data_IF_871459734532
#
_entry.id   IF_871459734532
#
_cell.length_a   1.000
_cell.length_b   1.000
_cell.length_c   1.000
_cell.angle_alpha   90.00
_cell.angle_beta   90.00
_cell.angle_gamma   90.00
#
_symmetry.space_group_name_H-M   'P 1'
#
loop_
_entity.id
_entity.type
_entity.pdbx_description
1 polymer ?
#
# COMPACT_ATOMS: atom_id res chain seq x y z
N UNK A 1 5.51 4.22 8.61
CA UNK A 1 6.22 3.55 8.67
C UNK A 1 7.74 3.27 8.78
N UNK A 2 8.96 3.10 8.93
CA UNK A 2 9.87 2.47 8.36
C UNK A 2 10.48 0.98 8.82
N UNK A 3 10.52 0.09 7.67
CA UNK A 3 10.77 -1.26 8.36
C UNK A 3 12.29 -1.58 7.56
N UNK A 4 12.30 -2.31 8.12
CA UNK A 4 14.30 -2.85 7.27
C UNK A 4 13.40 -4.67 7.85
N UNK A 5 13.50 -4.73 6.00
CA UNK A 5 13.02 -6.12 5.63
C UNK A 5 14.22 -6.71 5.38
N UNK A 6 14.34 -7.92 5.55
CA UNK A 6 15.28 -9.22 5.36
C UNK A 6 15.23 -10.26 4.11
N UNK A 7 15.55 -9.94 2.94
CA UNK A 7 15.26 -10.83 1.93
C UNK A 7 15.94 -12.27 2.05
N UNK A 8 15.29 -13.42 1.67
CA UNK A 8 16.02 -14.49 1.45
C UNK A 8 17.52 -14.86 0.80
N UNK A 9 17.50 -13.98 -0.32
CA UNK A 9 18.89 -13.33 -0.83
C UNK A 9 19.99 -13.21 0.08
N UNK A 10 19.29 -12.81 1.86
CA UNK A 10 20.64 -12.48 2.64
C UNK A 10 20.88 -10.65 2.54
N UNK A 11 19.89 -10.05 1.98
CA UNK A 11 20.07 -8.44 1.37
C UNK A 11 19.16 -7.96 2.63
N UNK A 12 19.76 -6.57 3.28
CA UNK A 12 18.83 -6.23 3.76
C UNK A 12 18.03 -4.62 3.26
N UNK A 13 17.24 -4.59 3.50
CA UNK A 13 16.56 -3.26 2.42
C UNK A 13 15.19 -2.56 3.62
N UNK A 14 15.68 -1.10 3.51
CA UNK A 14 14.58 -0.35 4.03
C UNK A 14 13.64 0.47 3.33
N UNK A 15 12.61 0.34 3.96
CA UNK A 15 11.00 0.32 3.33
C UNK A 15 10.13 1.30 4.14
N UNK A 16 9.34 2.38 3.43
CA UNK A 16 7.84 3.19 4.08
C UNK A 16 7.18 1.92 3.82
N UNK A 17 5.81 1.66 5.17
CA UNK A 17 4.65 1.35 4.95
C UNK A 17 3.92 2.55 5.38
N UNK A 18 2.51 2.09 5.49
CA UNK A 18 1.46 2.76 5.70
C UNK A 18 1.61 2.83 7.77
N UNK A 19 1.74 3.71 8.68
CA UNK A 19 1.64 3.56 9.78
C UNK A 19 0.65 3.12 10.60
N UNK A 20 -0.39 2.64 9.98
CA UNK A 20 -1.66 1.89 10.84
C UNK A 20 -1.00 0.25 10.41
N UNK A 21 -0.05 0.10 9.70
CA UNK A 21 0.21 -1.15 9.23
C UNK A 21 1.30 -2.03 10.45
N UNK A 22 1.18 -2.89 11.39
CA UNK A 22 1.45 -3.28 12.71
C UNK A 22 2.36 -4.62 12.40
N UNK A 23 2.35 -5.17 11.01
CA UNK A 23 2.29 -6.63 10.99
C UNK A 23 3.28 -6.67 10.00
N UNK A 24 4.32 -7.28 9.65
CA UNK A 24 5.10 -7.31 7.93
C UNK A 24 3.69 -7.49 7.15
N UNK A 25 3.73 -8.42 7.28
CA UNK A 25 1.97 -9.05 6.31
C UNK A 25 0.95 -8.18 5.79
N UNK A 26 0.77 -7.26 6.99
CA UNK A 26 -0.19 -6.31 6.27
C UNK A 26 0.23 -4.99 5.67
N UNK A 27 1.92 -4.93 6.19
CA UNK A 27 2.59 -3.69 5.97
C UNK A 27 3.51 -4.05 4.09
N UNK A 28 3.47 -5.06 4.22
CA UNK A 28 3.85 -5.83 2.81
C UNK A 28 3.68 -6.98 1.77
N UNK A 29 2.21 -7.04 1.17
CA UNK A 29 1.47 -7.92 0.83
C UNK A 29 2.05 -8.31 -0.71
N UNK A 30 2.81 -7.14 -1.62
CA UNK A 30 3.24 -7.42 -2.83
C UNK A 30 4.35 -8.18 -2.87
N UNK A 31 4.90 -8.75 -4.47
CA UNK A 31 6.40 -8.96 -4.42
C UNK A 31 7.08 -7.65 -4.16
N UNK A 32 8.30 -8.49 -3.88
CA UNK A 32 9.69 -7.54 -3.51
C UNK A 32 10.50 -7.38 -4.22
N UNK A 33 11.26 -6.51 -4.33
CA UNK A 33 12.33 -7.13 -5.14
C UNK A 33 13.69 -6.79 -4.49
N UNK A 34 14.83 -7.06 -4.93
CA UNK A 34 16.23 -6.95 -4.08
C UNK A 34 17.30 -6.45 -5.29
N UNK A 35 17.15 -5.08 -4.71
CA UNK A 35 18.20 -3.99 -5.52
C UNK A 35 19.51 -4.32 -5.88
N UNK A 36 19.75 -4.97 -4.88
CA UNK A 36 21.56 -5.75 -4.93
C UNK A 36 21.94 -6.77 -5.89
N UNK A 37 20.99 -7.60 -6.07
CA UNK A 37 20.89 -8.75 -6.48
C UNK A 37 19.95 -8.86 -8.06
N UNK A 38 18.79 -7.95 -8.40
CA UNK A 38 18.52 -8.08 -9.27
C UNK A 38 16.89 -9.23 -9.05
N UNK A 39 16.99 -10.02 -7.94
CA UNK A 39 16.47 -11.07 -7.62
C UNK A 39 14.64 -10.58 -7.55
N UNK A 40 14.07 -10.59 -8.94
CA UNK A 40 12.71 -10.65 -8.79
C UNK A 40 11.72 -11.74 -8.96
N UNK A 41 10.65 -12.01 -8.31
CA UNK A 41 10.32 -11.28 -6.91
C UNK A 41 10.91 -11.75 -5.94
N UNK A 42 11.72 -10.93 -4.88
CA UNK A 42 12.21 -11.53 -3.62
C UNK A 42 12.05 -12.12 -2.50
N UNK A 43 11.86 -12.90 -1.54
CA UNK A 43 11.10 -13.40 -0.95
C UNK A 43 11.23 -12.53 0.82
N UNK A 44 10.63 -11.95 1.54
CA UNK A 44 10.13 -11.27 2.42
C UNK A 44 10.92 -12.24 3.56
N UNK A 45 11.84 -12.63 4.31
CA UNK A 45 12.12 -13.66 5.55
C UNK A 45 11.79 -13.24 6.61
N UNK A 46 12.36 -11.89 6.84
CA UNK A 46 11.75 -11.19 8.32
C UNK A 46 11.91 -9.73 7.80
N UNK A 47 11.08 -8.99 9.09
CA UNK A 47 11.92 -7.63 9.10
C UNK A 47 10.99 -7.44 10.25
N UNK A 48 11.36 -5.54 10.71
CA UNK A 48 11.54 -4.88 11.83
C UNK A 48 11.03 -3.56 11.74
N UNK A 49 9.64 -3.10 12.42
CA UNK A 49 9.41 -1.63 12.31
C UNK A 49 10.33 -0.83 13.42
N UNK A 50 10.78 0.25 12.34
CA UNK A 50 12.02 0.76 12.93
C UNK A 50 11.75 1.63 13.52
N UNK A 51 9.94 2.22 13.27
CA UNK A 51 9.88 4.02 13.86
C UNK A 51 8.92 4.68 12.80
N UNK A 52 8.45 5.44 13.23
CA UNK A 52 7.72 6.82 12.58
C UNK A 52 9.47 7.61 12.17
N UNK A 53 9.34 7.80 10.82
CA UNK A 53 10.62 9.14 10.59
C UNK A 53 9.69 10.54 11.20
N UNK A 54 11.28 10.52 12.68
CA UNK A 54 11.19 11.53 13.16
C UNK A 54 11.31 12.55 11.94
N UNK A 55 10.82 13.36 11.16
CA UNK A 55 11.31 14.41 10.16
C UNK A 55 12.93 14.84 10.47
N UNK A 56 13.78 14.80 9.52
CA UNK A 56 14.56 15.45 9.75
C UNK A 56 14.33 16.95 9.83
N UNK A 57 14.63 17.86 11.17
CA UNK A 57 14.41 19.00 11.27
C UNK A 57 15.19 20.39 10.33
N UNK A 58 14.47 20.02 9.16
CA UNK A 58 14.69 20.88 8.50
C UNK A 58 13.49 22.04 8.79
N UNK A 59 14.80 23.36 8.55
CA UNK A 59 14.48 24.52 8.78
C UNK A 59 12.48 25.06 8.52
N UNK A 60 11.64 25.71 9.12
CA UNK A 60 10.52 25.67 8.54
C UNK A 60 10.47 26.16 7.79
N UNK A 61 10.53 26.46 6.67
CA UNK A 61 10.13 26.55 5.26
C UNK A 61 8.30 27.29 5.63
N UNK A 62 7.99 28.03 5.33
CA UNK A 62 7.00 28.39 5.21
C UNK A 62 5.93 27.63 4.42
N UNK A 63 4.67 26.50 4.78
CA UNK A 63 4.12 25.40 3.65
C UNK A 63 3.65 26.65 2.78
N UNK A 64 4.14 26.41 1.75
CA UNK A 64 3.10 26.30 0.28
C UNK A 64 1.66 25.53 0.38
N UNK A 65 0.69 26.55 0.34
CA UNK A 65 -0.78 26.28 0.54
C UNK A 65 -0.90 24.03 -0.29
N UNK A 66 -0.47 23.30 0.19
CA UNK A 66 -0.64 21.85 -0.27
C UNK A 66 -2.19 21.90 -1.01
N UNK A 67 -2.20 22.07 -2.34
CA UNK A 67 -3.16 21.77 -3.59
C UNK A 67 -3.54 20.43 -3.01
N UNK A 68 -4.68 20.84 -2.38
CA UNK A 68 -5.49 19.45 -1.66
C UNK A 68 -6.02 18.68 -3.39
N UNK A 69 -4.66 17.92 -3.62
CA UNK A 69 -4.90 16.71 -4.73
C UNK A 69 -6.46 15.82 -4.47
N UNK A 70 -7.25 16.37 -5.29
CA UNK A 70 -9.06 15.65 -5.20
C UNK A 70 -8.47 14.26 -5.26
N UNK A 71 -9.13 13.70 -4.26
CA UNK A 71 -9.10 12.29 -3.70
C UNK A 71 -10.68 12.12 -4.54
N UNK A 72 -10.66 12.27 -6.06
CA UNK A 72 -11.48 11.44 -6.49
C UNK A 72 -11.03 10.54 -7.23
N UNK A 73 -11.77 9.48 -6.51
CA UNK A 73 -11.55 8.34 -6.75
C UNK A 73 -11.59 6.89 -6.20
N UNK A 74 -12.39 7.35 -4.75
CA UNK A 74 -12.68 6.37 -4.03
C UNK A 74 -14.44 5.97 -3.94
N UNK A 75 -14.61 4.74 -4.37
CA UNK A 75 -16.40 4.89 -4.92
C UNK A 75 -16.92 5.04 -3.57
N UNK A 76 -18.06 5.87 -3.69
CA UNK A 76 -18.65 5.73 -2.02
C UNK A 76 -19.29 4.35 -1.72
N UNK A 77 -20.19 4.13 -0.74
CA UNK A 77 -20.73 2.76 -0.52
C UNK A 77 -21.84 2.99 -1.07
N UNK A 78 -22.77 3.48 -1.74
CA UNK A 78 -23.90 3.97 -2.03
C UNK A 78 -23.41 3.13 -3.86
N UNK A 79 -22.12 3.94 -4.49
CA UNK A 79 -21.62 3.81 -6.02
C UNK A 79 -21.52 2.25 -5.54
N UNK A 80 -20.90 1.54 -4.70
CA UNK A 80 -20.53 0.29 -4.64
C UNK A 80 -21.73 -0.46 -4.92
N UNK A 81 -22.92 -0.22 -4.28
CA UNK A 81 -24.43 -1.04 -3.65
C UNK A 81 -25.21 -0.73 -4.78
N UNK A 82 -25.04 0.27 -5.50
CA UNK A 82 -25.50 0.45 -6.96
C UNK A 82 -25.16 -0.32 -7.79
N UNK A 83 -23.58 -0.43 -7.96
CA UNK A 83 -22.95 -1.42 -9.21
C UNK A 83 -23.53 -2.85 -8.72
N UNK A 84 -23.27 -3.25 -7.51
CA UNK A 84 -24.09 -4.75 -7.44
C UNK A 84 -25.50 -4.95 -7.59
N UNK A 85 -26.30 -3.98 -7.62
CA UNK A 85 -27.21 -4.17 -8.26
C UNK A 85 -27.67 -4.34 -9.80
N UNK A 86 -26.82 -3.35 -10.26
CA UNK A 86 -27.01 -3.22 -11.79
C UNK A 86 -26.33 -4.99 -12.14
N UNK A 87 -25.14 -5.51 -11.61
CA UNK A 87 -24.78 -6.39 -11.96
C UNK A 87 -25.73 -7.83 -11.96
N UNK A 88 -26.43 -7.86 -10.51
CA UNK A 88 -27.12 -8.98 -10.24
C UNK A 88 -28.72 -9.19 -11.16
N UNK A 89 -28.87 -7.85 -11.66
CA UNK A 89 -29.86 -7.92 -12.50
C UNK A 89 -29.46 -8.26 -13.87
N UNK A 90 -28.16 -7.95 -14.52
CA UNK A 90 -27.89 -9.17 -15.48
C UNK A 90 -27.58 -10.52 -15.56
N UNK A 91 -27.27 -10.98 -14.05
CA UNK A 91 -27.18 -12.07 -13.77
C UNK A 91 -27.87 -13.31 -14.43
N UNK A 92 -29.50 -11.84 -13.61
CA UNK A 92 -30.94 -12.52 -13.76
C UNK A 92 -31.12 -12.86 -14.90
N UNK A 93 -30.95 -11.90 -16.04
CA UNK A 93 -31.45 -11.82 -17.27
C UNK A 93 -31.04 -13.09 -17.92
N UNK A 94 -29.36 -13.19 -17.72
CA UNK A 94 -28.41 -14.06 -18.42
C UNK A 94 -29.21 -15.70 -18.01
N UNK A 95 -29.77 -15.87 -16.55
CA UNK A 95 -30.50 -16.79 -16.01
C UNK A 95 -31.90 -17.19 -16.65
N UNK A 96 -32.47 -16.20 -17.23
CA UNK A 96 -33.91 -16.39 -17.41
C UNK A 96 -33.95 -16.80 -18.57
N UNK A 97 -32.79 -16.40 -19.63
CA UNK A 97 -33.00 -16.60 -20.83
C UNK A 97 -32.13 -18.08 -21.59
#
# INVERSE_FOLDING_TARGET
>A
MRWRLRLYCGHVLERTSHYTHKTLHNAFTGATSCPECGLDPATIVGGEAIGLEAEPKAARVPAAPSAAAKRSGRPTKADLEARVGALEAEIERLRQG
#
